data_IF_137001773001
#
_entry.id   IF_137001773001
#
_cell.length_a   1.000
_cell.length_b   1.000
_cell.length_c   1.000
_cell.angle_alpha   90.00
_cell.angle_beta   90.00
_cell.angle_gamma   90.00
#
_symmetry.space_group_name_H-M   'P 1'
#
loop_
_entity.id
_entity.type
_entity.pdbx_description
1 polymer ?
#
# COMPACT_ATOMS: atom_id res chain seq x y z
N UNK A 1 -10.13 -29.60 -3.37
CA UNK A 1 -9.36 -28.80 -2.76
C UNK A 1 -10.20 -27.51 -1.96
N UNK A 2 -10.28 -27.50 -0.72
CA UNK A 2 -10.74 -26.14 -0.10
C UNK A 2 -10.37 -25.17 -0.35
N UNK A 3 -10.51 -23.95 -1.21
CA UNK A 3 -9.61 -22.94 -1.55
C UNK A 3 -9.91 -21.85 -0.58
N UNK A 4 -10.35 -22.11 0.47
CA UNK A 4 -11.02 -21.43 1.60
C UNK A 4 -9.98 -20.65 2.09
N UNK A 5 -8.86 -21.56 2.42
CA UNK A 5 -7.13 -21.34 3.02
C UNK A 5 -7.29 -20.16 2.44
N UNK A 6 -6.77 -20.39 0.95
CA UNK A 6 -6.41 -19.37 -0.06
C UNK A 6 -6.95 -17.97 -0.13
N UNK A 7 -7.99 -18.20 -0.39
CA UNK A 7 -9.15 -16.85 -0.28
C UNK A 7 -8.93 -16.10 0.96
N UNK A 8 -9.11 -16.72 2.04
CA UNK A 8 -8.72 -16.52 3.47
C UNK A 8 -7.90 -15.47 3.32
N UNK A 9 -6.67 -15.97 2.93
CA UNK A 9 -5.26 -15.23 2.74
C UNK A 9 -4.99 -13.94 2.19
N UNK A 10 -5.64 -14.26 0.85
CA UNK A 10 -5.54 -13.26 0.08
C UNK A 10 -6.44 -11.62 0.78
N UNK A 11 -7.31 -12.25 1.33
CA UNK A 11 -8.51 -11.53 2.24
C UNK A 11 -7.66 -10.44 3.21
N UNK A 12 -7.23 -11.25 3.72
CA UNK A 12 -6.42 -10.84 5.06
C UNK A 12 -4.90 -9.95 4.27
N UNK A 13 -4.40 -10.37 3.45
CA UNK A 13 -3.23 -9.74 2.91
C UNK A 13 -4.06 -8.51 2.41
N UNK A 14 -4.44 -8.05 1.39
CA UNK A 14 -5.56 -7.82 0.88
C UNK A 14 -5.70 -6.55 2.11
N UNK A 15 -6.37 -6.29 3.05
CA UNK A 15 -6.81 -5.81 4.51
C UNK A 15 -6.04 -5.11 4.99
N UNK A 16 -4.67 -6.21 4.87
CA UNK A 16 -3.08 -5.46 5.84
C UNK A 16 -2.49 -4.30 4.78
N UNK A 17 -3.06 -4.41 3.33
CA UNK A 17 -1.91 -3.23 2.36
C UNK A 17 -3.23 -1.86 1.97
N UNK A 18 -4.81 -2.42 2.57
CA UNK A 18 -5.34 -1.66 2.37
C UNK A 18 -5.11 -0.39 3.95
N UNK A 19 -5.23 -0.94 5.06
CA UNK A 19 -5.20 -0.21 5.82
C UNK A 19 -4.09 0.76 5.95
N UNK A 20 -2.70 -0.32 5.71
CA UNK A 20 -1.40 1.34 5.13
C UNK A 20 -1.73 2.12 4.00
N UNK A 21 -2.48 1.86 2.74
CA UNK A 21 -2.44 2.61 1.99
C UNK A 21 -3.02 3.80 2.62
N UNK A 22 -4.48 3.46 3.58
CA UNK A 22 -5.80 4.54 4.03
C UNK A 22 -4.66 5.61 5.27
N UNK A 23 -3.46 4.90 5.61
CA UNK A 23 -3.08 5.71 6.94
C UNK A 23 -2.13 7.20 6.57
N UNK A 24 -2.28 7.18 4.97
CA UNK A 24 -1.61 8.40 4.69
C UNK A 24 -2.84 9.69 4.75
N UNK A 25 -4.39 9.41 4.68
CA UNK A 25 -5.83 10.20 4.72
C UNK A 25 -5.41 10.35 5.98
N UNK A 26 -4.95 9.96 7.49
CA UNK A 26 -5.54 10.03 8.35
C UNK A 26 -4.18 11.41 9.12
N UNK A 27 -2.82 11.13 8.52
CA UNK A 27 -1.52 11.61 8.34
C UNK A 27 -2.18 13.09 7.74
N UNK A 28 -2.71 13.48 6.77
CA UNK A 28 -3.10 14.22 5.95
C UNK A 28 -4.08 15.18 7.13
N UNK A 29 -5.11 14.42 7.66
CA UNK A 29 -6.33 15.17 8.28
C UNK A 29 -5.15 15.87 9.62
N UNK A 30 -4.19 15.00 10.22
CA UNK A 30 -3.37 15.93 11.26
C UNK A 30 -2.55 16.69 10.95
N UNK A 31 -1.94 16.56 9.69
CA UNK A 31 -1.10 17.97 9.51
C UNK A 31 -1.90 18.98 9.30
N UNK A 32 -3.20 18.50 8.35
CA UNK A 32 -4.28 20.37 8.52
C UNK A 32 -4.28 20.60 10.41
N UNK A 33 -4.78 19.62 11.26
CA UNK A 33 -5.68 20.22 12.40
C UNK A 33 -4.35 20.72 13.46
N UNK A 34 -3.20 20.20 13.11
CA UNK A 34 -1.97 20.27 14.02
C UNK A 34 -1.02 21.46 13.55
N UNK A 35 -1.08 21.91 12.48
CA UNK A 35 -0.10 22.72 11.77
C UNK A 35 -0.31 23.71 11.37
N UNK A 36 -1.95 23.90 11.11
CA UNK A 36 -3.12 24.74 10.48
C UNK A 36 -2.93 25.06 8.87
N UNK A 37 -2.18 24.01 8.20
CA UNK A 37 -1.44 23.87 6.87
C UNK A 37 -3.18 23.67 5.56
N UNK A 38 -3.23 24.68 4.77
CA UNK A 38 -4.45 24.00 3.65
C UNK A 38 -4.55 23.04 3.08
N UNK A 39 -5.61 22.31 3.14
CA UNK A 39 -5.75 20.77 2.73
C UNK A 39 -5.10 20.65 1.23
N UNK A 40 -4.69 22.02 0.51
CA UNK A 40 -4.19 22.01 -1.20
C UNK A 40 -2.45 21.59 -0.99
N UNK A 41 -2.48 22.36 -0.11
CA UNK A 41 -0.50 21.78 0.49
C UNK A 41 -0.30 20.51 1.11
N UNK A 42 -1.39 20.40 2.36
CA UNK A 42 -1.37 18.72 2.55
C UNK A 42 -1.56 18.00 1.74
N UNK A 43 -2.24 17.17 0.73
CA UNK A 43 -3.05 16.32 -0.33
C UNK A 43 -1.47 16.37 -1.48
N UNK A 44 -0.16 17.02 -1.24
CA UNK A 44 0.44 16.73 -2.09
C UNK A 44 1.38 15.59 -1.18
N UNK A 45 1.17 15.34 0.21
CA UNK A 45 1.61 13.96 0.60
C UNK A 45 0.99 12.53 0.28
N UNK A 46 -0.21 12.77 -0.20
CA UNK A 46 -1.10 11.94 -1.20
C UNK A 46 -0.64 11.59 -2.11
N UNK A 47 0.18 12.42 -2.96
CA UNK A 47 0.67 12.24 -4.32
C UNK A 47 2.22 11.55 -4.03
N UNK A 48 2.58 11.96 -3.21
CA UNK A 48 4.40 11.31 -2.97
C UNK A 48 4.39 10.00 -2.41
N UNK A 49 3.07 9.22 -2.06
CA UNK A 49 2.86 7.94 -1.48
C UNK A 49 2.35 7.30 -3.21
N UNK A 50 1.56 8.17 -4.07
CA UNK A 50 0.81 7.10 -4.92
C UNK A 50 2.66 7.23 -6.26
N UNK A 51 2.68 8.25 -6.41
CA UNK A 51 3.63 8.64 -7.49
C UNK A 51 4.63 7.26 -6.36
N UNK A 52 5.46 7.10 -5.86
CA UNK A 52 6.25 6.58 -5.68
C UNK A 52 5.86 4.18 -4.98
N UNK A 53 4.59 4.78 -5.12
CA UNK A 53 4.24 3.17 -5.76
C UNK A 53 3.85 2.72 -6.96
N UNK A 54 4.28 4.20 -7.97
CA UNK A 54 3.85 3.89 -9.21
C UNK A 54 5.09 3.63 -9.57
N UNK A 55 6.11 3.96 -9.63
CA UNK A 55 7.76 3.92 -9.74
C UNK A 55 7.56 2.85 -9.49
N UNK A 56 7.94 2.30 -8.02
CA UNK A 56 8.41 0.82 -7.57
C UNK A 56 7.73 0.15 -8.35
N UNK A 57 6.21 -0.08 -8.42
CA UNK A 57 5.35 -1.08 -9.70
C UNK A 57 5.95 -0.82 -10.69
N UNK A 58 5.89 -0.22 -11.47
CA UNK A 58 6.63 0.00 -12.79
C UNK A 58 7.71 -0.68 -12.70
N UNK A 59 8.93 -0.73 -12.33
CA UNK A 59 9.88 -1.42 -11.92
C UNK A 59 9.91 -2.88 -11.62
N UNK A 60 8.68 -3.40 -10.44
CA UNK A 60 8.88 -4.61 -9.89
C UNK A 60 7.68 -5.27 -10.67
N UNK A 61 6.97 -4.49 -10.73
CA UNK A 61 5.71 -5.40 -12.31
C UNK A 61 6.49 -6.76 -12.70
N UNK A 62 6.99 -6.28 -13.82
CA UNK A 62 7.65 -7.21 -14.52
C UNK A 62 8.20 -8.19 -14.07
N UNK A 63 8.42 -8.04 -12.82
CA UNK A 63 9.64 -9.53 -12.47
C UNK A 63 8.63 -10.54 -10.95
N UNK A 64 7.50 -10.05 -10.93
CA UNK A 64 6.63 -10.59 -10.01
C UNK A 64 5.94 -12.00 -10.54
N UNK A 65 5.96 -12.26 -11.96
CA UNK A 65 5.83 -13.38 -12.34
C UNK A 65 7.31 -14.81 -12.66
N UNK A 66 8.36 -13.77 -12.49
CA UNK A 66 9.69 -14.59 -12.36
C UNK A 66 10.12 -14.93 -10.76
N UNK A 67 9.40 -14.14 -9.93
CA UNK A 67 9.73 -14.49 -8.24
C UNK A 67 8.26 -15.34 -8.33
N UNK A 68 7.74 -15.35 -8.63
CA UNK A 68 6.39 -16.14 -8.20
C UNK A 68 5.10 -15.60 -7.08
N UNK A 69 3.94 -15.48 -7.58
CA UNK A 69 3.28 -14.66 -6.90
C UNK A 69 3.23 -14.37 -5.42
N UNK A 70 3.29 -15.93 -4.63
CA UNK A 70 3.69 -16.48 -3.11
C UNK A 70 4.71 -16.16 -2.66
N UNK A 71 5.40 -15.88 -3.45
CA UNK A 71 6.79 -15.18 -3.06
C UNK A 71 7.06 -14.06 -2.78
N UNK A 72 6.21 -13.46 -3.47
CA UNK A 72 6.26 -12.31 -3.77
C UNK A 72 5.22 -11.64 -2.58
N UNK A 73 4.27 -11.88 -2.21
CA UNK A 73 3.23 -11.48 -1.16
C UNK A 73 3.91 -11.79 0.08
N UNK A 74 4.53 -13.09 0.12
CA UNK A 74 5.51 -13.28 1.64
C UNK A 74 6.25 -11.99 1.54
N UNK A 75 7.51 -11.77 0.70
CA UNK A 75 8.31 -10.06 0.89
C UNK A 75 7.45 -9.03 1.16
N UNK A 76 6.43 -8.78 0.72
CA UNK A 76 5.93 -7.94 0.61
C UNK A 76 5.59 -7.41 2.31
N UNK A 77 4.67 -8.61 2.54
CA UNK A 77 4.64 -8.49 4.42
C UNK A 77 5.72 -8.73 5.18
N UNK A 78 6.53 -9.11 4.54
CA UNK A 78 8.12 -9.15 5.62
C UNK A 78 8.76 -7.50 5.52
N UNK A 79 8.45 -6.96 4.73
CA UNK A 79 8.94 -5.12 4.59
C UNK A 79 8.50 -4.61 5.45
N UNK A 80 6.70 -5.01 5.81
CA UNK A 80 6.15 -4.03 6.21
C UNK A 80 5.77 -4.32 7.60
#
# INVERSE_FOLDING_TARGET
MSTWRVKLSLSLNYFVFAILLNSVGIVILQVINNYGIPESSASVLEAFKDLSIAIVSFFIASFLPRIGYKRSMLIGLALV
#
